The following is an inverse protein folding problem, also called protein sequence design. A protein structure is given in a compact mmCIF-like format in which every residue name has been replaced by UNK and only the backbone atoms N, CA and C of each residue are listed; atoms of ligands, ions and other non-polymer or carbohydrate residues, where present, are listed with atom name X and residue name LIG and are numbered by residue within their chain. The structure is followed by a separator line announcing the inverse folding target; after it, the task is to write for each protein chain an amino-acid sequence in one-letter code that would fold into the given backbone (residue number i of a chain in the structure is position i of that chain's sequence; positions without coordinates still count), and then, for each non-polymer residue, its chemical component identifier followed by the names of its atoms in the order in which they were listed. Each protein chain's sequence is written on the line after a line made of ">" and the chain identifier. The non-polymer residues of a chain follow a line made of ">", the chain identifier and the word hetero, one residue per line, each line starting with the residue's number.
data_IF_785233918300
#
_entry.id   IF_785233918300
#
_cell.length_a   1.000
_cell.length_b   1.000
_cell.length_c   1.000
_cell.angle_alpha   90.00
_cell.angle_beta   90.00
_cell.angle_gamma   90.00
#
_symmetry.space_group_name_H-M   'P 1'
#
loop_
_entity.id
_entity.type
_entity.pdbx_description
1 polymer ?
#
# COMPACT_ATOMS: atom_id res chain seq x y z
N UNK A 1 55.39 -21.97 -28.18
CA UNK A 1 54.72 -20.91 -27.68
C UNK A 1 54.54 -19.96 -28.73
N UNK A 2 53.45 -19.28 -28.87
CA UNK A 2 53.64 -17.70 -28.67
C UNK A 2 52.27 -17.52 -27.50
N UNK A 3 52.63 -16.00 -26.74
CA UNK A 3 51.75 -15.88 -25.63
C UNK A 3 50.10 -15.05 -25.51
N UNK A 4 49.35 -15.44 -26.01
CA UNK A 4 47.89 -15.03 -26.56
C UNK A 4 47.98 -13.44 -25.29
N UNK A 5 48.04 -12.37 -25.61
CA UNK A 5 47.96 -11.16 -25.05
C UNK A 5 46.46 -11.30 -24.56
N UNK A 6 46.20 -11.30 -23.50
CA UNK A 6 44.99 -10.57 -22.45
C UNK A 6 44.45 -9.34 -23.34
N UNK A 7 43.42 -9.15 -23.62
CA UNK A 7 42.49 -8.12 -24.01
C UNK A 7 41.04 -7.56 -22.83
N UNK A 8 41.45 -6.99 -21.81
CA UNK A 8 40.30 -6.82 -20.93
C UNK A 8 39.42 -5.47 -21.58
N UNK A 9 37.77 -5.79 -21.69
CA UNK A 9 37.25 -5.22 -22.22
C UNK A 9 36.40 -4.62 -21.01
N UNK A 10 36.70 -3.65 -20.80
CA UNK A 10 35.62 -3.00 -19.33
C UNK A 10 34.69 -1.99 -19.76
N UNK A 11 33.50 -2.82 -19.80
CA UNK A 11 32.56 -2.10 -20.33
C UNK A 11 31.97 -1.82 -19.32
N UNK A 12 32.03 -0.34 -19.64
CA UNK A 12 31.38 1.10 -18.35
C UNK A 12 29.82 0.40 -18.38
N UNK A 13 29.31 -0.38 -17.33
CA UNK A 13 27.66 -0.29 -16.72
C UNK A 13 27.45 1.37 -17.28
N UNK A 14 26.56 1.35 -18.15
CA UNK A 14 25.64 2.67 -18.08
C UNK A 14 24.73 2.84 -16.95
N UNK A 15 24.45 3.97 -16.18
CA UNK A 15 23.54 3.92 -15.32
C UNK A 15 21.94 3.31 -15.75
N UNK A 16 21.30 2.06 -15.72
CA UNK A 16 20.40 1.52 -15.82
C UNK A 16 19.30 2.80 -15.12
N UNK A 17 18.48 3.66 -16.37
CA UNK A 17 17.56 4.19 -15.80
C UNK A 17 16.45 3.16 -15.50
N UNK A 18 16.04 2.85 -14.29
CA UNK A 18 15.57 1.75 -14.08
C UNK A 18 13.46 2.99 -14.29
N UNK A 19 13.30 2.21 -15.85
CA UNK A 19 12.00 3.00 -15.86
C UNK A 19 11.10 2.22 -14.49
N UNK A 20 10.71 3.43 -14.12
CA UNK A 20 9.42 2.88 -12.89
C UNK A 20 8.44 2.36 -13.80
N UNK A 21 8.40 0.52 -13.79
CA UNK A 21 7.31 -0.15 -14.58
C UNK A 21 6.40 0.47 -13.50
N UNK A 22 5.42 1.08 -14.60
CA UNK A 22 4.05 1.57 -13.74
C UNK A 22 3.17 0.79 -13.63
N UNK A 23 3.11 -0.35 -11.94
CA UNK A 23 2.32 -1.22 -12.40
C UNK A 23 0.45 -0.69 -12.07
N UNK A 24 -0.07 -1.56 -12.82
CA UNK A 24 -1.10 -1.26 -12.88
C UNK A 24 -2.20 -2.51 -11.75
N UNK A 25 -3.38 -1.81 -11.80
CA UNK A 25 -4.66 -2.49 -10.78
C UNK A 25 -4.56 -3.73 -11.49
N UNK A 26 -4.73 -4.38 -12.72
CA UNK A 26 -4.93 -5.58 -12.73
C UNK A 26 -3.02 -6.63 -12.64
N UNK A 27 -2.03 -5.67 -12.43
CA UNK A 27 -1.03 -6.92 -12.08
C UNK A 27 -1.58 -6.76 -10.36
N UNK A 28 -2.14 -6.12 -9.36
CA UNK A 28 -2.39 -6.53 -8.18
C UNK A 28 -3.79 -7.37 -8.30
N UNK A 29 -4.71 -7.49 -9.00
CA UNK A 29 -6.12 -8.58 -9.17
C UNK A 29 -6.02 -9.57 -9.72
N UNK A 30 -5.01 -9.36 -10.72
CA UNK A 30 -5.03 -10.98 -11.57
C UNK A 30 -4.70 -12.18 -10.56
N UNK A 31 -5.67 -13.24 -11.02
CA UNK A 31 -5.63 -14.33 -9.85
C UNK A 31 -5.89 -14.00 -8.56
N UNK A 32 -6.09 -13.22 -8.34
CA UNK A 32 -7.13 -13.28 -6.50
C UNK A 32 -8.20 -13.60 -6.96
N UNK A 33 -9.10 -14.36 -5.43
CA UNK A 33 -10.11 -14.54 -5.36
C UNK A 33 -11.20 -13.46 -5.49
N UNK A 34 -12.25 -13.97 -5.85
CA UNK A 34 -13.30 -12.33 -6.09
C UNK A 34 -13.60 -11.62 -4.70
N UNK A 35 -13.95 -12.69 -4.03
CA UNK A 35 -13.73 -11.79 -2.53
C UNK A 35 -12.90 -10.87 -2.43
N UNK A 36 -11.44 -11.42 -2.65
CA UNK A 36 -10.43 -10.28 -2.43
C UNK A 36 -10.31 -9.23 -3.41
N UNK A 37 -10.69 -9.21 -4.68
CA UNK A 37 -11.12 -7.62 -5.73
C UNK A 37 -12.22 -7.14 -4.83
N UNK A 38 -13.25 -7.77 -4.29
CA UNK A 38 -14.82 -6.97 -3.55
C UNK A 38 -14.23 -6.32 -2.79
N UNK A 39 -13.08 -6.88 -1.64
CA UNK A 39 -12.79 -6.15 -0.58
C UNK A 39 -11.68 -5.16 -1.19
N UNK A 40 -11.28 -5.29 -2.34
CA UNK A 40 -10.26 -4.02 -2.84
C UNK A 40 -10.92 -2.71 -3.13
N UNK A 41 -12.20 -3.27 -3.94
CA UNK A 41 -13.17 -2.30 -4.33
C UNK A 41 -13.86 -1.64 -3.41
N UNK A 42 -14.03 -2.17 -2.26
CA UNK A 42 -14.73 -1.69 -1.76
C UNK A 42 -13.93 -0.61 -0.39
N UNK A 43 -12.69 -0.91 -0.26
CA UNK A 43 -11.75 -0.34 0.43
C UNK A 43 -11.48 0.98 -0.52
N UNK A 44 -11.23 0.85 -1.70
CA UNK A 44 -11.28 2.11 -3.06
C UNK A 44 -12.48 3.15 -2.98
N UNK A 45 -13.56 2.51 -2.77
CA UNK A 45 -14.58 3.66 -2.45
C UNK A 45 -15.01 4.32 -1.25
N UNK A 46 -14.29 3.73 -0.45
CA UNK A 46 -14.43 4.38 1.16
C UNK A 46 -13.46 5.11 0.80
N UNK A 47 -12.11 4.60 0.61
CA UNK A 47 -11.14 6.18 0.47
C UNK A 47 -11.62 6.84 -0.90
N UNK A 48 -12.32 6.68 -1.39
CA UNK A 48 -12.54 7.55 -2.80
C UNK A 48 -13.98 8.53 -2.15
N UNK A 49 -14.53 8.55 -1.33
CA UNK A 49 -15.68 9.28 -0.74
C UNK A 49 -15.40 10.08 0.86
N UNK A 50 -13.83 9.74 0.93
CA UNK A 50 -13.08 10.60 1.67
C UNK A 50 -13.05 12.48 0.78
N UNK A 51 -12.61 12.57 -0.19
CA UNK A 51 -12.58 13.31 -0.77
C UNK A 51 -13.07 12.93 -2.05
N UNK A 52 -14.40 13.08 -2.61
CA UNK A 52 -14.14 13.04 -4.15
C UNK A 52 -13.62 13.29 -4.80
N UNK A 53 -13.29 12.65 -5.73
CA UNK A 53 -12.72 13.48 -7.39
C UNK A 53 -11.21 13.56 -7.08
N UNK A 54 -10.59 13.96 -5.67
CA UNK A 54 -9.12 14.44 -5.44
C UNK A 54 -8.45 13.53 -4.48
N UNK A 55 -8.76 12.44 -4.70
CA UNK A 55 -7.94 11.43 -4.12
C UNK A 55 -7.06 10.42 -5.41
N UNK A 56 -6.04 10.61 -5.14
CA UNK A 56 -5.04 9.50 -6.29
C UNK A 56 -4.72 8.03 -5.84
N UNK A 57 -4.79 7.16 -6.88
CA UNK A 57 -4.44 6.44 -6.54
C UNK A 57 -2.87 5.79 -7.47
N UNK A 58 -1.96 5.34 -6.78
CA UNK A 58 -0.78 4.39 -7.25
C UNK A 58 -0.43 3.36 -6.68
N UNK A 59 0.07 2.61 -7.87
CA UNK A 59 0.15 1.00 -7.76
C UNK A 59 1.73 1.19 -8.07
N UNK A 60 2.57 0.51 -6.84
CA UNK A 60 3.60 0.17 -6.51
C UNK A 60 3.76 -1.47 -6.72
N UNK A 61 5.34 -1.86 -6.72
CA UNK A 61 5.64 -3.41 -7.05
C UNK A 61 4.83 -4.62 -6.07
N UNK A 62 4.64 -4.19 -5.11
CA UNK A 62 3.95 -5.03 -3.64
C UNK A 62 2.55 -4.07 -3.26
N UNK A 63 2.26 -2.77 -3.23
CA UNK A 63 1.16 -2.32 -2.35
C UNK A 63 0.42 -1.02 -3.53
N UNK A 64 -0.85 -1.22 -3.23
CA UNK A 64 -1.80 0.04 -3.69
C UNK A 64 -1.61 1.43 -2.41
N UNK A 65 -1.72 2.40 -3.04
CA UNK A 65 -1.47 3.76 -2.24
C UNK A 65 -2.19 5.06 -2.32
N UNK A 66 -3.23 4.86 -1.27
CA UNK A 66 -4.73 6.60 -1.17
C UNK A 66 -3.71 7.42 -1.49
N UNK A 67 -3.89 8.55 -1.82
CA UNK A 67 -3.33 9.68 -1.19
C UNK A 67 -4.05 11.27 -1.92
N UNK A 68 -4.20 12.10 -0.77
CA UNK A 68 -4.55 13.69 -1.34
C UNK A 68 -3.75 14.22 -1.35
N UNK A 69 -3.51 14.62 -2.46
CA UNK A 69 -2.42 15.47 -3.83
C UNK A 69 -0.93 14.63 -3.31
N UNK A 70 -0.12 14.88 -2.27
CA UNK A 70 0.92 13.94 -2.30
C UNK A 70 0.79 13.29 -1.15
N UNK A 71 -0.03 13.36 -0.03
CA UNK A 71 0.06 12.60 1.01
C UNK A 71 -0.87 11.46 1.25
N UNK A 72 0.30 10.71 1.24
CA UNK A 72 -0.69 9.05 1.58
C UNK A 72 -1.10 9.31 3.02
N UNK A 73 -2.32 8.45 2.90
CA UNK A 73 -2.84 8.28 4.31
C UNK A 73 -3.70 6.63 4.22
N UNK A 74 -3.51 5.84 3.07
CA UNK A 74 -3.73 4.31 3.26
C UNK A 74 -3.10 3.55 2.24
N UNK A 75 -2.61 2.74 2.40
CA UNK A 75 -1.74 1.34 1.83
C UNK A 75 -2.50 0.23 1.79
N UNK A 76 -2.76 -0.47 0.69
CA UNK A 76 -2.99 -1.68 0.51
C UNK A 76 -2.09 -3.07 -0.13
N UNK A 77 -2.09 -4.20 0.42
CA UNK A 77 -1.65 -5.26 -0.47
C UNK A 77 -2.57 -6.23 -0.38
N UNK A 78 -2.66 -6.91 -1.84
CA UNK A 78 -3.85 -7.47 -1.96
C UNK A 78 -2.91 -9.20 -1.63
N UNK A 79 -3.50 -9.89 -0.66
CA UNK A 79 -2.94 -11.26 -0.43
C UNK A 79 -4.10 -12.46 -1.01
N UNK A 80 -4.21 -13.92 -0.79
CA UNK A 80 -5.26 -14.35 -1.37
C UNK A 80 -6.39 -15.08 -0.84
N UNK A 81 -5.84 -14.49 0.92
CA UNK A 81 -7.26 -14.52 2.00
C UNK A 81 -7.64 -13.12 2.48
N UNK A 82 -7.24 -12.03 1.60
CA UNK A 82 -7.83 -10.83 2.17
C UNK A 82 -6.77 -9.95 1.75
N UNK A 83 -6.82 -8.92 2.39
CA UNK A 83 -5.83 -7.48 2.98
C UNK A 83 -5.81 -6.87 3.55
N UNK A 84 -4.37 -6.87 3.55
CA UNK A 84 -3.20 -5.88 4.59
C UNK A 84 -3.14 -4.56 4.11
N UNK A 85 -4.19 -3.96 5.18
CA UNK A 85 -4.06 -2.48 4.67
C UNK A 85 -3.25 -1.56 5.81
N UNK A 86 -2.40 -0.59 5.59
CA UNK A 86 -1.69 0.32 6.68
C UNK A 86 -2.48 1.30 6.46
N UNK A 87 -2.42 2.11 7.82
CA UNK A 87 -2.71 3.44 8.33
C UNK A 87 -1.95 4.26 9.23
N UNK A 88 -2.15 5.31 9.25
CA UNK A 88 -2.19 6.71 10.03
C UNK A 88 -2.36 6.83 11.53
N UNK A 89 -2.74 5.46 12.10
CA UNK A 89 -3.13 5.51 13.32
C UNK A 89 -2.29 5.39 13.96
N UNK A 90 -2.09 6.05 15.54
CA UNK A 90 -1.10 5.80 16.83
C UNK A 90 -1.56 4.41 16.61
N UNK A 91 -0.67 3.41 17.25
CA UNK A 91 -0.73 2.27 17.42
C UNK A 91 -1.46 2.15 19.40
N UNK A 92 -0.67 3.38 20.10
CA UNK A 92 -1.89 3.33 21.79
C UNK A 92 -3.39 3.96 21.16
N UNK A 93 -3.89 4.02 20.83
CA UNK A 93 -5.33 4.53 20.32
C UNK A 93 -5.73 3.22 19.77
N UNK A 94 -4.96 1.67 19.83
CA UNK A 94 -5.99 0.68 19.10
C UNK A 94 -6.86 0.01 20.39
N UNK A 95 -7.86 -0.38 20.42
CA UNK A 95 -8.89 -0.58 20.49
C UNK A 95 -8.35 -3.05 21.12
N UNK A 96 -8.17 -3.21 22.38
CA UNK A 96 -7.81 -4.13 22.46
C UNK A 96 -8.73 -5.35 21.33
N UNK A 97 -10.33 -4.64 21.50
CA UNK A 97 -11.33 -6.09 20.51
C UNK A 97 -11.00 -5.39 19.56
N UNK A 98 -10.26 -4.64 18.73
CA UNK A 98 -10.26 -4.73 17.40
C UNK A 98 -9.25 -5.42 17.00
N UNK A 99 -9.26 -7.03 17.05
CA UNK A 99 -8.65 -8.33 16.78
C UNK A 99 -7.62 -8.29 15.37
N UNK A 100 -8.20 -7.36 14.47
CA UNK A 100 -8.03 -7.23 12.77
C UNK A 100 -6.74 -6.43 12.82
N UNK A 101 -6.64 -5.27 13.43
CA UNK A 101 -5.88 -4.06 13.91
C UNK A 101 -4.25 -4.56 14.72
N UNK A 102 -3.54 -4.25 14.50
CA UNK A 102 -2.09 -4.33 15.06
C UNK A 102 -0.98 -3.44 14.53
N UNK A 103 0.05 -3.12 15.61
CA UNK A 103 0.78 -2.38 15.94
C UNK A 103 2.07 -2.92 15.13
N UNK A 104 2.87 -2.44 13.93
CA UNK A 104 3.91 -2.27 13.14
C UNK A 104 4.86 -1.72 12.81
N UNK A 105 4.95 -0.60 14.13
CA UNK A 105 5.70 0.23 14.08
C UNK A 105 7.28 -0.36 13.62
N UNK A 106 7.39 -1.07 14.46
CA UNK A 106 8.49 -1.91 15.27
C UNK A 106 9.19 -3.18 13.84
N UNK A 107 8.33 -3.64 13.01
CA UNK A 107 8.43 -4.93 12.39
C UNK A 107 8.58 -4.56 10.91
N UNK A 108 8.20 -3.27 10.50
CA UNK A 108 8.35 -3.23 9.09
C UNK A 108 6.94 -3.24 8.34
N UNK A 109 6.74 -2.65 7.27
CA UNK A 109 5.53 -2.47 6.79
C UNK A 109 5.77 -1.71 5.42
N UNK A 110 4.82 -1.61 4.18
CA UNK A 110 4.61 -1.39 3.12
C UNK A 110 3.86 0.00 3.15
N UNK A 111 4.57 1.27 2.66
CA UNK A 111 3.97 2.39 2.36
C UNK A 111 4.13 3.42 3.80
N UNK A 112 3.31 3.31 4.30
CA UNK A 112 2.52 4.44 5.51
C UNK A 112 2.35 3.82 6.35
N UNK A 113 2.04 4.55 7.95
CA UNK A 113 1.60 4.19 8.72
C UNK A 113 1.79 3.11 9.57
N UNK A 114 1.63 3.05 11.03
CA UNK A 114 2.31 2.09 11.99
C UNK A 114 1.25 1.43 12.75
N UNK A 115 -0.15 1.30 11.73
CA UNK A 115 -1.41 0.46 12.11
C UNK A 115 -1.38 -0.82 10.75
N UNK A 116 -1.71 -1.82 11.27
CA UNK A 116 -2.16 -2.97 10.36
C UNK A 116 -3.25 -3.39 10.08
N UNK A 117 -4.17 -3.24 9.30
CA UNK A 117 -5.47 -4.02 9.61
C UNK A 117 -5.60 -5.34 8.73
N UNK A 118 -5.97 -6.56 8.91
CA UNK A 118 -6.49 -7.67 8.70
C UNK A 118 -7.40 -7.73 8.74
N UNK A 119 -7.82 -7.49 6.51
CA UNK A 119 -9.15 -7.09 6.42
C UNK A 119 -9.59 -8.16 5.66
N UNK A 120 -10.19 -9.67 5.63
CA UNK A 120 -10.77 -10.77 5.27
C UNK A 120 -12.32 -10.56 4.94
N UNK A 121 -12.96 -10.03 5.44
CA UNK A 121 -14.79 -9.60 5.37
C UNK A 121 -15.16 -8.60 5.57
N UNK A 122 -16.24 -8.71 4.40
CA UNK A 122 -16.84 -7.08 4.61
C UNK A 122 -16.88 -6.68 5.64
N UNK A 123 -17.65 -7.33 6.75
CA UNK A 123 -17.57 -6.92 8.19
C UNK A 123 -16.60 -6.01 8.68
N UNK A 124 -14.98 -6.84 8.97
CA UNK A 124 -14.04 -5.47 8.78
C UNK A 124 -14.03 -4.99 8.06
N UNK A 125 -13.82 -5.08 6.45
CA UNK A 125 -14.00 -3.77 5.46
C UNK A 125 -14.76 -2.71 6.45
N UNK A 126 -16.34 -2.89 7.01
CA UNK A 126 -16.62 -1.59 7.46
C UNK A 126 -15.94 -1.36 8.69
N UNK A 127 -15.60 -1.99 9.75
CA UNK A 127 -15.01 -2.14 10.76
C UNK A 127 -13.50 -1.26 10.47
N UNK A 128 -12.61 -1.47 9.43
CA UNK A 128 -11.74 -0.57 9.12
C UNK A 128 -11.96 0.80 8.46
N UNK A 129 -13.42 1.18 8.20
CA UNK A 129 -13.62 2.57 7.69
C UNK A 129 -13.42 3.36 8.61
N UNK A 130 -13.09 3.01 10.22
CA UNK A 130 -13.13 4.45 11.27
C UNK A 130 -11.57 4.49 10.76
N UNK A 131 -10.71 3.74 10.63
CA UNK A 131 -8.82 3.95 10.76
C UNK A 131 -8.07 4.56 9.32
N UNK A 132 -8.92 4.29 8.26
CA UNK A 132 -8.42 4.89 7.06
C UNK A 132 -9.56 6.46 7.05
N UNK A 133 -10.72 6.71 7.76
CA UNK A 133 -11.00 7.83 7.76
C UNK A 133 -10.48 8.95 9.22
N UNK A 134 -9.89 8.11 9.78
CA UNK A 134 -9.07 8.48 11.28
C UNK A 134 -7.70 9.19 10.16
N UNK A 135 -6.96 8.21 9.80
CA UNK A 135 -5.93 8.37 9.10
C UNK A 135 -5.92 9.55 7.84
N UNK A 136 -6.88 9.44 7.17
CA UNK A 136 -7.27 10.59 6.07
C UNK A 136 -7.03 11.81 6.90
N UNK A 137 -8.20 12.28 8.14
CA UNK A 137 -7.90 13.10 8.73
C UNK A 137 -6.35 14.01 9.08
N UNK A 138 -5.69 12.79 9.83
CA UNK A 138 -4.38 13.29 10.43
C UNK A 138 -3.41 13.52 9.47
N UNK A 139 -3.65 13.10 8.28
CA UNK A 139 -2.58 13.43 6.82
C UNK A 139 -3.14 14.71 6.27
N UNK A 140 -4.36 14.69 5.95
CA UNK A 140 -4.47 15.98 5.43
C UNK A 140 -5.49 17.06 6.31
N UNK A 141 -5.50 17.34 7.19
CA UNK A 141 -6.16 18.30 8.23
C UNK A 141 -5.01 18.79 9.01
N UNK A 142 -3.64 18.41 8.30
CA UNK A 142 -2.27 18.88 9.31
C UNK A 142 -2.23 20.23 8.32
N UNK A 143 -2.98 21.30 8.35
CA UNK A 143 -2.60 22.37 7.78
C UNK A 143 -3.39 23.65 8.51
N UNK A 144 -3.46 23.92 9.81
CA UNK A 144 -3.96 25.20 10.40
C UNK A 144 -3.40 25.90 11.49
#
# INVERSE_FOLDING_TARGET
>A
MPIKKISETYSAKEPSSRKTAEYSENYHTQGKPHEVIELYRGLDQICQSLAPGQITKSYRAKYVSWSLEKRIFCCAHLQQGGLRVWVKTNPRDLDPSDSFARDVSKIGHWGVGDVELAINSLERLQDAEKFVRESFEKETQVTS
#
